data_IF_841545033279
#
_entry.id   IF_841545033279
#
_cell.length_a   1.000
_cell.length_b   1.000
_cell.length_c   1.000
_cell.angle_alpha   90.00
_cell.angle_beta   90.00
_cell.angle_gamma   90.00
#
_symmetry.space_group_name_H-M   'P 1'
#
loop_
_entity.id
_entity.type
_entity.pdbx_description
1 polymer ?
#
# COMPACT_ATOMS: atom_id res chain seq x y z
N UNK A 1 16.17 -16.50 28.83
CA UNK A 1 16.17 -15.34 27.98
C UNK A 1 17.73 -15.22 27.43
N UNK A 2 18.69 -15.64 28.06
CA UNK A 2 19.98 -15.19 28.13
C UNK A 2 20.43 -16.31 26.85
N UNK A 3 20.38 -17.47 26.44
CA UNK A 3 20.30 -18.37 25.31
C UNK A 3 20.28 -17.61 23.73
N UNK A 4 19.37 -16.74 23.52
CA UNK A 4 18.91 -16.46 22.22
C UNK A 4 19.97 -15.56 21.85
N UNK A 5 20.29 -14.69 23.37
CA UNK A 5 21.55 -13.45 22.41
C UNK A 5 22.97 -14.31 22.24
N UNK A 6 23.06 -15.47 22.85
CA UNK A 6 24.40 -15.59 22.56
C UNK A 6 24.85 -16.27 20.99
N UNK A 7 23.13 -17.03 20.57
CA UNK A 7 23.14 -17.52 18.70
C UNK A 7 23.43 -16.42 17.81
N UNK A 8 23.22 -15.28 18.32
CA UNK A 8 23.22 -14.28 16.92
C UNK A 8 24.47 -13.47 16.54
N UNK A 9 24.91 -13.73 18.08
CA UNK A 9 26.71 -13.65 17.66
C UNK A 9 27.95 -13.90 17.42
N UNK A 10 27.38 -15.13 17.10
CA UNK A 10 28.27 -16.54 16.04
C UNK A 10 28.18 -16.29 14.80
N UNK A 11 27.38 -16.11 14.01
CA UNK A 11 26.99 -15.67 12.39
C UNK A 11 27.54 -14.73 12.34
N UNK A 12 27.93 -13.79 12.76
CA UNK A 12 28.70 -12.26 12.27
C UNK A 12 29.90 -12.35 12.11
N UNK A 13 30.91 -13.09 12.85
CA UNK A 13 32.20 -13.75 12.90
C UNK A 13 32.62 -14.20 11.42
N UNK A 14 32.09 -15.39 11.08
CA UNK A 14 32.23 -15.86 9.73
C UNK A 14 32.50 -15.17 8.42
N UNK A 15 31.55 -14.06 8.45
CA UNK A 15 31.08 -13.36 7.66
C UNK A 15 32.62 -12.30 7.05
N UNK A 16 33.35 -11.64 8.02
CA UNK A 16 34.29 -11.04 7.90
C UNK A 16 35.57 -11.85 7.70
N UNK A 17 35.87 -13.05 8.15
CA UNK A 17 36.81 -14.17 7.43
C UNK A 17 37.00 -14.17 6.39
N UNK A 18 36.08 -14.04 5.73
CA UNK A 18 35.77 -14.63 4.10
C UNK A 18 36.09 -13.35 3.08
N UNK A 19 35.79 -11.87 3.71
CA UNK A 19 36.32 -10.81 2.65
C UNK A 19 38.20 -10.58 2.82
N UNK A 20 38.73 -11.13 3.91
CA UNK A 20 39.88 -10.69 3.81
C UNK A 20 40.08 -11.84 3.07
N UNK A 21 39.97 -12.88 2.37
CA UNK A 21 41.03 -14.45 2.04
C UNK A 21 40.68 -14.12 0.70
N UNK A 22 39.48 -13.01 -0.03
CA UNK A 22 39.50 -12.97 -1.16
C UNK A 22 40.39 -11.40 -1.54
N UNK A 23 40.81 -10.53 -0.79
CA UNK A 23 41.90 -9.67 -0.61
C UNK A 23 43.58 -9.80 -1.07
N UNK A 24 43.65 -11.38 -0.48
CA UNK A 24 45.41 -11.28 0.05
C UNK A 24 45.38 -12.14 -1.70
N UNK A 25 44.85 -12.64 -2.53
CA UNK A 25 45.34 -13.61 -4.12
C UNK A 25 45.83 -12.72 -4.95
N UNK A 26 45.80 -11.29 -4.99
CA UNK A 26 46.02 -10.62 -6.39
C UNK A 26 47.34 -10.11 -6.00
N UNK A 27 48.62 -10.23 -5.75
CA UNK A 27 49.75 -9.83 -5.92
C UNK A 27 50.91 -10.92 -6.20
N UNK A 28 50.72 -11.62 -7.42
CA UNK A 28 51.72 -12.23 -8.10
C UNK A 28 52.12 -11.47 -9.49
N UNK A 29 52.96 -11.24 -9.90
CA UNK A 29 54.09 -10.75 -11.07
C UNK A 29 53.64 -10.79 -11.97
N UNK A 30 52.68 -9.79 -12.53
CA UNK A 30 52.49 -10.31 -14.35
C UNK A 30 53.23 -9.64 -14.91
N UNK A 31 54.61 -9.93 -15.37
CA UNK A 31 55.86 -8.99 -16.14
C UNK A 31 54.89 -8.96 -17.71
N UNK A 32 55.80 -8.08 -17.51
CA UNK A 32 55.44 -6.69 -18.91
C UNK A 32 55.88 -7.62 -20.05
N UNK A 33 54.85 -7.74 -21.31
CA UNK A 33 54.92 -8.05 -22.69
C UNK A 33 53.65 -8.02 -23.06
N UNK A 34 52.80 -7.11 -24.05
CA UNK A 34 52.15 -7.26 -25.39
C UNK A 34 50.55 -7.77 -24.77
N UNK A 35 49.93 -7.14 -25.23
CA UNK A 35 48.27 -7.43 -25.81
C UNK A 35 47.58 -5.64 -25.17
N UNK A 36 47.32 -5.14 -26.11
CA UNK A 36 46.19 -4.32 -26.18
C UNK A 36 45.14 -4.86 -26.94
N UNK A 37 44.64 -5.94 -25.95
CA UNK A 37 43.07 -6.40 -26.71
C UNK A 37 42.37 -6.72 -25.20
N UNK A 38 41.75 -6.22 -24.54
CA UNK A 38 40.76 -7.12 -23.51
C UNK A 38 40.39 -5.71 -22.80
N UNK A 39 40.10 -4.76 -22.94
CA UNK A 39 39.32 -3.66 -22.34
C UNK A 39 37.84 -3.18 -22.60
N UNK A 40 37.03 -4.43 -22.93
CA UNK A 40 35.84 -4.07 -23.53
C UNK A 40 34.97 -5.00 -23.26
N UNK A 41 34.72 -5.85 -22.14
CA UNK A 41 33.98 -6.73 -21.63
C UNK A 41 33.43 -6.68 -20.27
N UNK A 42 33.22 -5.15 -19.96
CA UNK A 42 33.04 -5.29 -18.59
C UNK A 42 31.82 -4.16 -18.57
N UNK A 43 31.12 -4.03 -18.98
CA UNK A 43 29.66 -2.95 -19.27
C UNK A 43 28.22 -3.50 -19.77
N UNK A 44 27.83 -4.45 -19.16
CA UNK A 44 26.28 -4.62 -19.49
C UNK A 44 25.63 -5.71 -18.41
N UNK A 45 25.73 -5.12 -17.25
CA UNK A 45 24.81 -5.43 -15.86
C UNK A 45 24.29 -4.38 -16.45
N UNK A 46 22.89 -4.53 -17.31
CA UNK A 46 22.42 -3.52 -17.37
C UNK A 46 21.25 -4.11 -16.07
N UNK A 47 21.41 -3.58 -15.16
CA UNK A 47 20.36 -3.80 -13.53
C UNK A 47 18.94 -3.79 -14.60
N UNK A 48 18.30 -4.00 -14.72
CA UNK A 48 16.57 -3.65 -14.81
C UNK A 48 16.39 -3.56 -13.09
N UNK A 49 16.32 -2.34 -12.83
CA UNK A 49 16.13 -2.17 -11.36
C UNK A 49 14.50 -2.28 -11.13
N UNK A 50 14.34 -3.56 -10.97
CA UNK A 50 12.67 -3.62 -10.94
C UNK A 50 12.20 -2.78 -10.08
N UNK A 51 11.56 -1.90 -10.20
CA UNK A 51 10.89 -0.97 -8.91
C UNK A 51 9.80 -1.07 -8.26
N UNK A 52 10.40 -2.29 -7.28
CA UNK A 52 9.29 -2.92 -6.37
C UNK A 52 8.50 -1.67 -6.18
N UNK A 53 7.46 -2.04 -5.90
CA UNK A 53 6.42 -1.07 -5.62
C UNK A 53 6.13 -1.41 -4.17
N UNK A 54 6.36 -0.53 -3.02
CA UNK A 54 5.82 -1.24 -1.85
C UNK A 54 4.21 -1.07 -1.74
N UNK A 55 3.73 -2.15 -0.81
CA UNK A 55 2.83 -2.34 -0.25
C UNK A 55 2.19 -1.57 0.72
N UNK A 56 1.43 -0.90 0.39
CA UNK A 56 0.62 0.25 1.68
C UNK A 56 -0.30 -0.11 2.60
N UNK A 57 -0.97 -1.07 2.01
CA UNK A 57 -2.26 -1.62 2.01
C UNK A 57 -2.41 -3.17 1.61
N UNK A 58 -2.92 -3.84 2.97
CA UNK A 58 -3.29 -5.44 2.29
C UNK A 58 -4.57 -5.38 2.76
N UNK A 59 -5.03 -6.18 1.59
CA UNK A 59 -6.78 -6.30 1.46
C UNK A 59 -7.04 -7.99 1.36
N UNK A 60 -8.47 -7.78 1.80
CA UNK A 60 -8.86 -9.02 2.32
C UNK A 60 -9.27 -9.72 0.79
N UNK A 61 -9.57 -9.72 0.06
CA UNK A 61 -10.44 -9.89 -1.38
C UNK A 61 -9.54 -10.22 -2.72
N UNK A 62 -8.14 -9.60 -2.30
CA UNK A 62 -7.27 -9.23 -3.21
C UNK A 62 -5.80 -9.14 -3.11
N UNK A 63 -5.13 -8.66 -4.41
CA UNK A 63 -3.86 -7.98 -4.64
C UNK A 63 -3.63 -6.69 -3.18
N UNK A 64 -2.03 -6.54 -2.45
CA UNK A 64 -2.00 -5.22 -1.76
C UNK A 64 -2.03 -4.33 -2.49
N UNK A 65 -2.55 -3.14 -2.22
CA UNK A 65 -2.96 -1.77 -2.40
C UNK A 65 -1.16 -1.29 -2.31
N UNK A 66 -0.31 -1.18 -3.26
CA UNK A 66 1.00 -0.26 -3.62
C UNK A 66 0.86 0.91 -3.80
N UNK A 67 2.21 1.46 -3.13
CA UNK A 67 2.46 2.69 -3.44
C UNK A 67 2.01 3.10 -5.20
N UNK A 68 2.37 2.91 -5.94
CA UNK A 68 2.63 2.44 -7.36
C UNK A 68 0.93 2.77 -7.44
N UNK A 69 0.04 2.41 -6.91
CA UNK A 69 -1.74 2.16 -7.61
C UNK A 69 -2.15 3.17 -6.52
N UNK A 70 -1.26 4.28 -5.56
CA UNK A 70 -2.17 5.52 -4.79
C UNK A 70 -1.54 6.65 -5.65
N UNK A 71 -0.56 6.29 -6.76
CA UNK A 71 0.14 7.76 -7.23
C UNK A 71 -1.20 8.42 -8.12
N UNK A 72 -0.51 10.15 -7.32
CA UNK A 72 -1.51 10.58 -8.30
C UNK A 72 -2.98 10.49 -7.95
N UNK A 73 -3.59 9.55 -6.87
CA UNK A 73 -5.07 9.28 -6.53
C UNK A 73 -5.52 9.89 -5.42
N UNK A 74 -6.36 10.40 -4.98
CA UNK A 74 -7.25 10.47 -4.00
C UNK A 74 -7.65 9.01 -3.48
N UNK A 75 -7.46 9.04 -2.30
CA UNK A 75 -8.15 7.82 -1.43
C UNK A 75 -9.60 7.77 -0.45
N UNK A 76 -10.77 7.18 -1.28
CA UNK A 76 -12.03 6.94 -0.49
C UNK A 76 -11.91 5.94 0.49
N UNK A 77 -11.72 6.45 1.76
CA UNK A 77 -11.73 5.60 2.78
C UNK A 77 -12.84 5.16 3.76
N UNK A 78 -14.10 4.37 3.23
CA UNK A 78 -15.22 4.29 3.99
C UNK A 78 -15.17 3.22 4.88
N UNK A 79 -15.47 3.56 6.18
CA UNK A 79 -16.01 3.10 7.34
C UNK A 79 -17.05 2.34 7.32
N UNK A 80 -17.59 0.72 7.60
CA UNK A 80 -19.40 0.17 7.40
C UNK A 80 -19.38 -1.12 8.26
N UNK A 81 -20.45 -0.90 8.24
CA UNK A 81 -20.59 -2.73 9.57
C UNK A 81 -21.63 -3.42 8.69
N UNK A 82 -21.93 -4.43 8.24
CA UNK A 82 -22.71 -5.28 8.08
C UNK A 82 -24.74 -5.17 8.79
N UNK A 83 -24.66 -4.57 9.83
CA UNK A 83 -25.81 -4.07 10.84
C UNK A 83 -26.02 -2.54 10.47
N UNK A 84 -24.89 -1.77 9.93
CA UNK A 84 -25.33 -0.74 9.36
C UNK A 84 -25.83 0.17 8.07
N UNK A 85 -27.18 0.10 8.56
CA UNK A 85 -28.56 0.44 7.09
C UNK A 85 -28.13 1.80 6.40
N UNK A 86 -27.35 2.86 6.72
CA UNK A 86 -27.23 3.87 6.34
C UNK A 86 -25.76 3.19 4.50
N UNK A 87 -24.75 2.51 5.46
CA UNK A 87 -23.57 1.85 4.95
C UNK A 87 -24.15 0.68 3.67
N UNK A 88 -25.42 0.26 4.19
CA UNK A 88 -26.00 -0.56 2.94
C UNK A 88 -26.64 0.49 1.64
N UNK A 89 -27.70 1.17 2.03
CA UNK A 89 -27.25 2.10 1.12
C UNK A 89 -26.31 3.20 -0.06
N UNK A 90 -25.43 3.34 0.78
CA UNK A 90 -24.36 4.19 0.07
C UNK A 90 -23.69 3.13 -0.53
N UNK A 91 -23.09 1.96 -0.08
CA UNK A 91 -22.00 0.97 -0.98
C UNK A 91 -22.36 0.67 -2.56
N UNK A 92 -23.81 0.61 -2.72
CA UNK A 92 -23.55 1.02 -4.85
C UNK A 92 -23.35 1.76 -5.02
N UNK A 93 -23.23 3.60 -4.61
CA UNK A 93 -22.85 4.23 -4.80
C UNK A 93 -21.39 4.49 -5.08
N UNK A 94 -20.52 4.19 -4.06
CA UNK A 94 -19.36 4.29 -3.67
C UNK A 94 -18.53 2.53 -4.70
N UNK A 95 -19.42 1.52 -5.25
CA UNK A 95 -18.81 1.00 -6.29
C UNK A 95 -18.69 1.22 -7.49
N UNK A 96 -20.12 2.42 -7.76
CA UNK A 96 -20.20 3.03 -9.51
C UNK A 96 -18.83 4.12 -9.14
N UNK A 97 -18.51 5.27 -8.29
CA UNK A 97 -17.75 5.45 -7.83
C UNK A 97 -15.93 4.79 -8.14
N UNK A 98 -16.14 3.86 -7.57
CA UNK A 98 -14.84 2.97 -7.54
C UNK A 98 -14.40 2.64 -9.29
N UNK A 99 -15.39 2.29 -10.39
CA UNK A 99 -15.53 2.04 -11.75
C UNK A 99 -15.49 3.11 -12.49
N UNK A 100 -15.86 4.18 -12.03
CA UNK A 100 -15.96 5.28 -13.47
C UNK A 100 -15.11 6.47 -13.25
N UNK A 101 -14.40 6.34 -11.49
CA UNK A 101 -13.34 7.25 -11.44
C UNK A 101 -12.15 6.26 -11.18
N UNK A 102 -11.60 5.34 -11.51
CA UNK A 102 -10.52 4.53 -11.34
C UNK A 102 -9.09 5.23 -11.57
N UNK A 103 -9.39 6.07 -12.35
CA UNK A 103 -7.93 6.61 -12.99
C UNK A 103 -7.77 7.64 -12.08
N UNK A 104 -8.64 8.32 -11.50
CA UNK A 104 -8.27 9.42 -10.48
C UNK A 104 -8.66 9.24 -8.88
N UNK A 105 -9.15 8.26 -8.62
CA UNK A 105 -9.09 7.33 -6.93
C UNK A 105 -9.38 6.55 -6.81
N UNK A 106 -9.22 6.01 -6.06
CA UNK A 106 -9.24 4.43 -5.63
C UNK A 106 -10.35 4.38 -4.42
N UNK A 107 -11.47 3.76 -3.96
CA UNK A 107 -12.27 3.69 -3.32
C UNK A 107 -11.90 2.41 -2.13
N UNK A 108 -11.41 2.50 -0.50
CA UNK A 108 -11.38 1.74 -0.02
C UNK A 108 -12.23 1.55 0.98
N UNK A 109 -12.02 0.06 1.72
CA UNK A 109 -13.44 -0.03 2.57
C UNK A 109 -12.26 -0.57 4.26
N UNK A 110 -13.58 -0.20 5.38
CA UNK A 110 -12.94 -1.09 6.41
C UNK A 110 -14.30 -0.95 6.78
N UNK A 111 -14.24 -2.87 7.19
CA UNK A 111 -14.70 -3.57 7.74
C UNK A 111 -14.68 -2.91 9.91
N UNK A 112 -15.69 -2.33 10.59
CA UNK A 112 -15.65 -1.40 11.82
C UNK A 112 -15.75 -2.92 12.47
N UNK A 113 -16.59 -3.98 12.49
CA UNK A 113 -15.98 -4.90 13.68
C UNK A 113 -14.90 -5.77 13.10
N UNK A 114 -14.18 -5.53 12.29
CA UNK A 114 -12.59 -5.79 12.28
C UNK A 114 -12.70 -8.00 12.41
N UNK A 115 -13.47 -8.46 11.12
CA UNK A 115 -13.48 -9.85 11.37
C UNK A 115 -12.09 -11.02 11.86
N UNK A 116 -12.14 -11.65 12.51
CA UNK A 116 -11.13 -12.28 13.48
C UNK A 116 -10.28 -12.86 12.23
N UNK A 117 -11.23 -13.66 11.46
CA UNK A 117 -10.86 -14.66 9.93
C UNK A 117 -11.24 -14.63 8.74
N UNK A 118 -10.41 -14.49 7.83
CA UNK A 118 -10.68 -14.23 6.57
C UNK A 118 -12.04 -14.34 6.06
N UNK A 119 -12.30 -15.58 6.19
CA UNK A 119 -13.49 -16.49 5.69
C UNK A 119 -14.52 -15.44 6.46
N UNK A 120 -14.62 -15.04 7.30
CA UNK A 120 -15.64 -14.08 8.06
C UNK A 120 -15.78 -12.75 7.58
N UNK A 121 -14.49 -12.29 6.98
CA UNK A 121 -14.05 -11.04 6.29
C UNK A 121 -14.83 -10.98 5.17
N UNK A 122 -14.82 -12.53 4.01
CA UNK A 122 -15.57 -12.19 2.89
C UNK A 122 -16.62 -12.39 2.62
N UNK A 123 -16.96 -13.19 4.11
CA UNK A 123 -18.92 -12.90 3.87
C UNK A 123 -19.29 -11.62 4.49
N UNK A 124 -18.46 -10.86 5.25
CA UNK A 124 -19.46 -9.58 5.52
C UNK A 124 -19.13 -8.66 3.93
N UNK A 125 -18.32 -8.95 3.21
CA UNK A 125 -18.17 -8.41 1.98
C UNK A 125 -18.91 -8.30 0.98
N UNK A 126 -19.37 -9.93 1.09
CA UNK A 126 -20.30 -10.51 0.42
C UNK A 126 -21.77 -10.14 0.25
N UNK A 127 -22.19 -9.84 1.65
CA UNK A 127 -22.97 -9.52 2.24
C UNK A 127 -23.46 -8.38 1.85
N UNK A 128 -22.31 -7.62 2.04
CA UNK A 128 -22.84 -5.96 1.53
C UNK A 128 -22.97 -5.57 0.07
N UNK A 129 -22.16 -6.97 -0.73
CA UNK A 129 -22.20 -6.34 -2.01
C UNK A 129 -21.03 -5.53 -2.70
N UNK A 130 -19.69 -5.36 -1.50
CA UNK A 130 -19.10 -4.01 -1.96
C UNK A 130 -17.72 -4.93 -2.78
N UNK A 131 -17.57 -4.36 -4.08
CA UNK A 131 -16.75 -4.33 -5.16
C UNK A 131 -15.12 -3.85 -4.73
N UNK A 132 -15.08 -3.20 -4.23
CA UNK A 132 -14.07 -2.24 -4.11
C UNK A 132 -12.72 -2.93 -2.97
N UNK A 133 -11.81 -2.55 -3.13
CA UNK A 133 -10.92 -3.45 -1.96
C UNK A 133 -10.86 -3.16 -0.23
N UNK A 134 -11.18 -3.81 0.58
CA UNK A 134 -11.63 -3.51 1.76
C UNK A 134 -10.01 -4.13 2.38
N UNK A 135 -9.74 -3.27 3.12
CA UNK A 135 -8.24 -3.66 4.28
C UNK A 135 -8.61 -4.27 4.82
N UNK A 136 -7.34 -5.01 5.15
CA UNK A 136 -7.26 -5.99 6.64
C UNK A 136 -7.46 -5.24 7.94
N UNK A 137 -6.42 -4.34 7.69
CA UNK A 137 -5.80 -3.19 8.96
C UNK A 137 -6.97 -1.89 8.84
N UNK A 138 -6.96 -1.30 10.20
CA UNK A 138 -7.52 0.07 9.93
C UNK A 138 -6.68 0.89 9.85
N UNK A 139 -6.35 2.06 8.18
CA UNK A 139 -5.39 3.20 8.69
C UNK A 139 -5.61 4.58 9.33
N UNK A 140 -6.76 3.62 9.86
CA UNK A 140 -6.56 5.75 11.03
C UNK A 140 -5.36 6.16 11.44
N UNK A 141 -4.64 5.38 12.49
CA UNK A 141 -3.64 5.51 13.28
C UNK A 141 -2.30 6.20 12.21
N UNK A 142 -1.81 5.59 11.08
CA UNK A 142 -1.10 6.01 10.04
C UNK A 142 -1.54 7.01 9.83
N UNK A 143 -2.74 7.36 9.52
CA UNK A 143 -3.13 8.71 8.61
C UNK A 143 -3.17 9.56 9.43
N UNK A 144 -2.78 9.26 10.88
CA UNK A 144 -2.94 10.31 11.85
C UNK A 144 -4.00 10.88 12.08
N UNK A 145 -5.20 10.57 12.12
CA UNK A 145 -6.61 10.71 13.10
C UNK A 145 -6.83 9.56 14.10
N UNK A 146 -8.34 9.60 14.93
CA UNK A 146 -8.78 8.62 15.82
C UNK A 146 -9.34 7.93 14.76
N UNK A 147 -9.89 6.68 15.14
CA UNK A 147 -10.71 5.36 14.58
C UNK A 147 -12.34 6.32 14.47
N UNK A 148 -12.75 6.27 13.28
CA UNK A 148 -14.27 6.56 13.25
C UNK A 148 -15.10 5.53 14.61
N UNK A 149 -15.87 6.66 15.24
CA UNK A 149 -16.71 5.45 15.95
C UNK A 149 -18.37 6.40 15.61
N UNK A 150 -18.73 6.28 14.56
CA UNK A 150 -19.84 6.69 13.99
C UNK A 150 -19.84 6.10 12.60
N UNK A 151 -20.92 5.32 12.05
CA UNK A 151 -21.41 4.83 10.62
C UNK A 151 -22.53 5.14 10.02
N UNK A 152 -21.90 5.30 9.01
CA UNK A 152 -21.01 5.36 8.15
C UNK A 152 -20.28 6.56 8.25
N UNK A 153 -18.93 6.72 7.74
CA UNK A 153 -17.55 7.25 8.02
C UNK A 153 -16.91 7.25 6.59
N UNK A 154 -16.42 8.72 6.13
CA UNK A 154 -15.71 8.57 4.43
C UNK A 154 -14.50 9.36 5.07
N UNK A 155 -13.04 8.89 5.07
CA UNK A 155 -11.99 9.62 5.17
C UNK A 155 -11.67 10.43 3.62
N UNK A 156 -11.42 11.11 3.17
CA UNK A 156 -10.56 11.57 2.06
C UNK A 156 -9.16 11.99 2.23
N UNK A 157 -8.44 11.37 1.56
CA UNK A 157 -6.98 11.41 1.66
C UNK A 157 -6.89 12.22 0.24
N UNK A 158 -5.77 12.69 0.48
CA UNK A 158 -5.21 13.51 -0.83
C UNK A 158 -3.67 12.98 -1.51
N UNK A 159 -3.87 13.30 -2.72
CA UNK A 159 -2.78 12.09 -3.59
C UNK A 159 -1.35 12.57 -2.92
N UNK A 160 -1.35 13.94 -2.21
CA UNK A 160 -0.09 13.61 -1.33
C UNK A 160 0.27 12.81 -0.03
N UNK A 161 -0.96 11.90 0.14
CA UNK A 161 -1.10 11.51 1.37
C UNK A 161 -1.69 12.22 3.15
N UNK A 162 -1.94 13.00 2.58
CA UNK A 162 -2.50 13.80 3.78
C UNK A 162 -4.13 13.91 3.73
N UNK A 163 -4.54 13.33 5.31
CA UNK A 163 -6.31 13.75 5.23
C UNK A 163 -6.93 15.18 5.36
N UNK A 164 -7.77 15.04 3.78
CA UNK A 164 -8.32 16.22 3.23
C UNK A 164 -9.53 16.76 4.34
N UNK A 165 -10.45 15.62 4.10
CA UNK A 165 -11.54 15.68 5.10
C UNK A 165 -12.13 14.53 6.04
N UNK A 166 -12.56 14.36 6.58
CA UNK A 166 -13.42 13.58 7.45
C UNK A 166 -14.94 13.30 7.50
N UNK A 167 -15.64 12.91 6.50
CA UNK A 167 -17.48 12.71 6.30
C UNK A 167 -18.12 11.81 7.19
N UNK A 168 -18.97 12.17 8.08
CA UNK A 168 -19.62 11.52 8.75
C UNK A 168 -21.07 11.72 8.39
N UNK A 169 -21.45 10.63 8.33
CA UNK A 169 -22.98 10.10 7.48
C UNK A 169 -22.72 9.37 6.24
N UNK A 170 -24.23 8.87 5.56
CA UNK A 170 -23.89 8.61 4.04
C UNK A 170 -23.75 9.74 3.12
N UNK A 171 -22.65 9.01 2.33
CA UNK A 171 -22.44 9.91 1.15
C UNK A 171 -22.25 9.49 -0.40
N UNK A 172 -23.05 10.16 -1.56
CA UNK A 172 -23.09 10.05 -2.41
C UNK A 172 -21.80 10.25 -3.66
N UNK A 173 -21.61 9.64 -4.97
CA UNK A 173 -20.29 9.79 -5.29
C UNK A 173 -20.46 11.35 -5.79
N UNK A 174 -21.77 12.17 -5.95
CA UNK A 174 -21.37 13.51 -6.07
C UNK A 174 -21.03 14.41 -5.07
N UNK A 175 -21.18 13.73 -4.14
CA UNK A 175 -20.70 14.59 -2.79
C UNK A 175 -19.09 14.64 -2.41
N UNK A 176 -19.32 13.34 -2.36
CA UNK A 176 -17.66 13.06 -2.73
C UNK A 176 -16.82 13.54 -3.82
N UNK A 177 -17.33 13.94 -4.83
CA UNK A 177 -16.54 14.32 -5.96
C UNK A 177 -16.15 15.94 -5.98
N UNK A 178 -17.52 16.26 -5.42
CA UNK A 178 -17.79 17.74 -5.03
C UNK A 178 -16.09 18.54 -3.86
N UNK A 179 -15.90 17.56 -3.12
CA UNK A 179 -14.78 17.84 -2.18
C UNK A 179 -13.85 17.38 -2.95
N UNK A 180 -13.09 16.41 -3.57
CA UNK A 180 -12.52 15.94 -4.95
C UNK A 180 -11.99 16.83 -6.20
N UNK A 181 -12.99 17.32 -6.62
CA UNK A 181 -12.80 18.27 -7.23
C UNK A 181 -13.78 19.67 -7.33
N UNK A 182 -13.24 20.86 -6.60
CA UNK A 182 -13.85 22.03 -5.92
C UNK A 182 -14.33 22.65 -6.85
N UNK A 183 -13.70 22.71 -8.62
CA UNK A 183 -13.97 23.65 -9.20
C UNK A 183 -15.03 23.70 -9.95
N UNK A 184 -15.25 22.22 -10.54
CA UNK A 184 -16.83 21.57 -10.40
C UNK A 184 -18.09 22.56 -10.35
N UNK A 185 -17.73 22.67 -8.73
CA UNK A 185 -19.29 22.91 -8.61
C UNK A 185 -19.71 24.64 -8.39
N UNK A 186 -18.72 25.58 -8.84
CA UNK A 186 -19.05 26.81 -8.74
C UNK A 186 -19.25 27.54 -10.25
N UNK A 187 -19.77 27.01 -10.81
CA UNK A 187 -20.60 27.45 -12.67
C UNK A 187 -22.00 27.05 -12.39
N UNK A 188 -22.64 27.77 -11.64
CA UNK A 188 -23.66 28.03 -11.92
C UNK A 188 -24.09 30.10 -11.81
#
# INVERSE_FOLDING_TARGET
MEAVVKSIAGQWATAREWIHSLLTLSSKKIGARGHWVSCLTILLVSGCGQVESESVYQTVQGPAVTSLSLENKWQVINYWATWCGPCITEIPELNELAHEHSAELIVLGVDFDAPSTPTAAMASIEKMGIEFPVLTLDPAMSLGIDPPTVLPTTVLVHPDGGVREVLVGPQTAASLLAVINPVASGAE
#
